data_IF_043179313802
#
_entry.id   IF_043179313802
#
_cell.length_a   1.000
_cell.length_b   1.000
_cell.length_c   1.000
_cell.angle_alpha   90.00
_cell.angle_beta   90.00
_cell.angle_gamma   90.00
#
_symmetry.space_group_name_H-M   'P 1'
#
loop_
_entity.id
_entity.type
_entity.pdbx_description
1 polymer ?
#
# COMPACT_ATOMS: atom_id res chain seq x y z
N UNK A 1 5.97 44.12 -7.84
CA UNK A 1 5.38 42.32 -8.70
C UNK A 1 4.08 42.03 -8.80
N UNK A 2 3.25 41.36 -9.68
CA UNK A 2 1.88 41.11 -9.37
C UNK A 2 2.02 40.03 -8.34
N UNK A 3 1.03 39.71 -7.39
CA UNK A 3 0.87 38.25 -7.08
C UNK A 3 0.79 36.85 -7.30
N UNK A 4 0.63 36.74 -8.72
CA UNK A 4 0.57 35.97 -9.85
C UNK A 4 2.23 35.56 -10.37
N UNK A 5 2.87 36.45 -10.27
CA UNK A 5 4.43 36.55 -10.73
C UNK A 5 5.14 35.92 -9.82
N UNK A 6 4.69 36.52 -8.44
CA UNK A 6 5.65 36.11 -7.16
C UNK A 6 5.37 34.43 -6.67
N UNK A 7 4.25 34.06 -7.39
CA UNK A 7 3.58 33.16 -7.02
C UNK A 7 4.53 31.75 -8.12
N UNK A 8 4.22 32.43 -9.50
CA UNK A 8 5.09 31.21 -10.10
C UNK A 8 6.48 31.58 -9.84
N UNK A 9 6.84 32.74 -9.18
CA UNK A 9 8.58 32.43 -8.82
C UNK A 9 8.93 31.56 -7.73
N UNK A 10 8.03 31.64 -6.99
CA UNK A 10 8.04 30.67 -5.82
C UNK A 10 7.67 29.02 -6.11
N UNK A 11 6.83 28.77 -7.15
CA UNK A 11 6.64 27.34 -7.47
C UNK A 11 7.66 26.78 -8.62
N UNK A 12 8.78 27.92 -9.24
CA UNK A 12 9.62 27.59 -10.16
C UNK A 12 10.44 27.12 -9.00
N UNK A 13 10.97 27.94 -8.02
CA UNK A 13 12.07 27.72 -7.09
C UNK A 13 11.83 26.42 -6.35
N UNK A 14 10.71 26.39 -6.08
CA UNK A 14 10.09 24.83 -5.22
C UNK A 14 9.83 23.52 -6.22
N UNK A 15 10.03 23.64 -7.41
CA UNK A 15 10.20 22.63 -8.78
C UNK A 15 11.22 21.63 -8.24
N UNK A 16 10.85 20.54 -7.52
CA UNK A 16 11.96 19.24 -7.46
C UNK A 16 12.17 18.73 -8.52
N UNK A 17 13.03 18.80 -9.68
CA UNK A 17 13.46 18.22 -10.62
C UNK A 17 13.97 17.50 -10.17
N UNK A 18 13.74 15.81 -10.30
CA UNK A 18 14.72 14.87 -10.38
C UNK A 18 15.68 14.78 -11.55
N UNK A 19 17.27 14.54 -11.31
CA UNK A 19 17.99 14.57 -12.33
C UNK A 19 18.17 13.19 -13.22
N UNK A 20 17.87 13.14 -14.60
CA UNK A 20 17.42 12.29 -15.33
C UNK A 20 17.97 11.18 -15.65
N UNK A 21 19.03 11.34 -14.60
CA UNK A 21 20.29 10.08 -14.55
C UNK A 21 19.34 9.27 -13.20
N UNK A 22 18.91 10.01 -12.32
CA UNK A 22 18.29 8.44 -11.22
C UNK A 22 16.97 8.44 -11.87
N UNK A 23 16.14 8.89 -12.47
CA UNK A 23 15.21 8.34 -13.56
C UNK A 23 15.46 7.16 -14.27
N UNK A 24 16.64 7.15 -14.92
CA UNK A 24 17.00 6.50 -15.45
C UNK A 24 17.37 5.04 -14.82
N UNK A 25 17.86 5.10 -13.68
CA UNK A 25 18.27 4.37 -12.79
C UNK A 25 16.67 3.68 -12.28
N UNK A 26 16.36 4.40 -11.88
CA UNK A 26 14.98 3.32 -11.20
C UNK A 26 13.69 2.67 -12.46
N UNK A 27 14.07 3.23 -13.71
CA UNK A 27 13.70 2.49 -14.71
C UNK A 27 14.36 0.89 -15.05
N UNK A 28 15.63 1.27 -15.12
CA UNK A 28 16.81 0.21 -15.13
C UNK A 28 15.99 -0.83 -14.18
N UNK A 29 15.74 -0.50 -12.80
CA UNK A 29 15.25 -1.98 -11.82
C UNK A 29 14.46 -2.37 -12.36
N UNK A 30 13.64 -1.21 -12.55
CA UNK A 30 11.84 -1.37 -12.52
C UNK A 30 12.37 -2.39 -14.11
N UNK A 31 12.94 -2.40 -15.16
CA UNK A 31 12.98 -3.30 -16.19
C UNK A 31 13.90 -4.71 -16.07
N UNK A 32 14.57 -4.78 -14.77
CA UNK A 32 15.54 -5.72 -14.66
C UNK A 32 14.32 -6.53 -13.85
N UNK A 33 13.40 -5.76 -12.85
CA UNK A 33 12.30 -6.97 -12.24
C UNK A 33 10.91 -7.24 -13.41
N UNK A 34 10.85 -6.86 -13.93
CA UNK A 34 10.36 -7.34 -15.46
C UNK A 34 10.63 -8.48 -16.07
N UNK A 35 11.89 -8.17 -16.71
CA UNK A 35 12.68 -9.42 -17.58
C UNK A 35 13.11 -10.92 -16.18
N UNK A 36 13.11 -10.45 -15.11
CA UNK A 36 13.60 -11.56 -14.27
C UNK A 36 12.46 -12.51 -14.09
N UNK A 37 10.88 -11.76 -14.21
CA UNK A 37 9.89 -12.38 -13.87
C UNK A 37 9.28 -13.27 -15.12
N UNK A 38 9.94 -12.70 -16.44
CA UNK A 38 9.69 -13.21 -18.14
C UNK A 38 10.57 -14.55 -17.52
N UNK A 39 12.03 -14.02 -17.59
CA UNK A 39 12.77 -15.30 -17.63
C UNK A 39 12.72 -16.50 -16.64
N UNK A 40 12.23 -16.72 -15.15
CA UNK A 40 11.88 -17.25 -14.42
C UNK A 40 10.81 -18.38 -15.17
N UNK A 41 9.72 -17.04 -15.59
CA UNK A 41 8.41 -18.00 -16.22
C UNK A 41 9.12 -19.05 -17.42
N UNK A 42 9.86 -18.52 -18.07
CA UNK A 42 10.25 -19.10 -19.46
C UNK A 42 11.53 -20.43 -18.85
N UNK A 43 12.17 -20.06 -17.98
CA UNK A 43 13.64 -21.02 -18.00
C UNK A 43 13.14 -22.16 -16.80
N UNK A 44 12.45 -21.73 -15.79
CA UNK A 44 12.06 -22.25 -14.50
C UNK A 44 10.93 -22.91 -14.16
N UNK A 45 10.13 -23.53 -13.27
CA UNK A 45 9.08 -23.56 -13.20
C UNK A 45 8.01 -22.76 -12.99
N UNK A 46 7.12 -22.60 -13.64
CA UNK A 46 5.86 -21.78 -13.60
C UNK A 46 5.36 -21.10 -12.00
N UNK A 47 5.32 -21.89 -10.79
CA UNK A 47 4.66 -22.09 -9.99
C UNK A 47 5.53 -21.07 -9.13
N UNK A 48 6.71 -21.27 -9.01
CA UNK A 48 8.14 -20.53 -8.49
C UNK A 48 7.62 -19.02 -8.66
N UNK A 49 7.44 -18.55 -9.88
CA UNK A 49 7.21 -17.43 -10.51
C UNK A 49 5.65 -16.65 -10.38
N UNK A 50 4.63 -17.18 -10.23
CA UNK A 50 3.53 -16.71 -9.77
C UNK A 50 3.75 -16.70 -8.21
N UNK A 51 4.30 -17.58 -7.19
CA UNK A 51 4.58 -17.27 -5.79
C UNK A 51 5.38 -16.15 -5.23
N UNK A 52 6.42 -15.81 -6.51
CA UNK A 52 7.13 -14.60 -6.01
C UNK A 52 6.33 -13.62 -6.36
N UNK A 53 5.73 -13.37 -7.53
CA UNK A 53 5.00 -12.39 -7.62
C UNK A 53 3.80 -11.89 -7.06
N UNK A 54 3.16 -13.05 -6.52
CA UNK A 54 2.34 -12.74 -5.23
C UNK A 54 2.59 -12.76 -4.10
N UNK A 55 3.84 -12.63 -3.64
CA UNK A 55 4.30 -12.27 -1.94
C UNK A 55 4.77 -10.59 -2.79
N UNK A 56 5.49 -10.92 -3.62
CA UNK A 56 5.69 -9.39 -4.12
C UNK A 56 4.72 -8.01 -4.10
N UNK A 57 3.51 -8.53 -4.95
CA UNK A 57 2.16 -7.65 -4.93
C UNK A 57 1.86 -7.61 -3.35
N UNK A 58 1.69 -8.30 -2.94
CA UNK A 58 0.90 -7.94 -1.34
C UNK A 58 1.89 -7.32 -1.03
N UNK A 59 3.35 -7.12 -0.30
CA UNK A 59 4.25 -6.74 0.30
C UNK A 59 4.50 -5.54 -0.50
N UNK A 60 4.54 -4.53 -1.41
CA UNK A 60 4.72 -3.90 -1.90
C UNK A 60 3.49 -2.47 -2.08
N UNK A 61 2.30 -3.31 -2.18
CA UNK A 61 0.86 -3.12 -2.68
C UNK A 61 0.11 -3.03 -1.22
N UNK A 62 0.59 -3.50 -0.26
CA UNK A 62 -0.49 -3.39 1.27
C UNK A 62 0.88 -2.09 2.03
N UNK A 63 2.28 -2.00 1.96
CA UNK A 63 2.59 -0.78 2.04
C UNK A 63 2.53 0.26 1.87
N UNK A 64 1.93 0.31 0.72
CA UNK A 64 1.20 1.12 -0.31
C UNK A 64 -0.01 1.68 0.54
N UNK A 65 -0.77 1.14 0.80
CA UNK A 65 -2.01 1.12 1.36
C UNK A 65 -2.15 1.28 2.98
N UNK A 66 -1.39 1.02 3.27
CA UNK A 66 -0.92 1.55 4.84
C UNK A 66 -0.41 2.60 4.85
N UNK A 67 0.30 3.10 3.92
CA UNK A 67 0.85 4.97 3.37
C UNK A 67 0.01 5.37 3.47
N UNK A 68 -1.37 5.30 2.97
CA UNK A 68 -2.53 5.92 2.83
C UNK A 68 -3.14 6.08 4.11
N UNK A 69 -3.06 4.68 4.87
CA UNK A 69 -4.09 5.00 6.04
C UNK A 69 -3.14 5.77 7.07
N UNK A 70 -1.82 5.94 7.31
CA UNK A 70 -1.00 6.76 8.06
C UNK A 70 -2.01 8.30 8.18
N UNK A 71 -1.81 8.79 6.63
CA UNK A 71 -2.76 9.98 6.41
C UNK A 71 -3.95 10.56 7.24
N UNK A 72 -4.76 8.64 6.85
CA UNK A 72 -6.01 8.70 7.37
C UNK A 72 -5.92 9.06 8.79
N UNK A 73 -4.84 8.13 9.77
CA UNK A 73 -4.87 8.20 11.21
C UNK A 73 -4.41 9.36 11.73
N UNK A 74 -3.24 10.10 11.34
CA UNK A 74 -3.03 11.39 11.43
C UNK A 74 -4.31 12.66 11.15
N UNK A 75 -5.32 12.31 10.45
CA UNK A 75 -6.58 13.22 9.90
C UNK A 75 -7.57 12.55 11.68
N UNK A 76 -7.67 11.98 11.56
CA UNK A 76 -8.85 11.16 12.54
C UNK A 76 -8.02 11.53 13.87
N UNK A 77 -6.68 11.58 14.20
CA UNK A 77 -6.43 12.04 15.71
C UNK A 77 -6.32 13.74 15.74
N UNK A 78 -6.23 14.41 14.62
CA UNK A 78 -5.51 15.52 14.74
C UNK A 78 -4.44 15.60 15.10
N UNK A 79 -3.56 14.60 14.47
CA UNK A 79 -2.35 14.53 15.27
C UNK A 79 -1.16 15.60 14.89
N UNK A 80 -1.00 16.83 15.80
CA UNK A 80 -0.08 18.53 15.46
C UNK A 80 1.03 17.91 14.84
N UNK A 81 1.86 16.82 15.09
CA UNK A 81 3.12 15.84 15.02
C UNK A 81 3.11 15.86 13.67
N UNK A 82 2.06 14.61 12.97
CA UNK A 82 2.02 14.38 11.83
C UNK A 82 1.95 14.91 10.72
N UNK A 83 1.39 16.34 10.79
CA UNK A 83 1.37 17.30 9.50
C UNK A 83 2.41 17.34 8.73
N UNK A 84 3.46 17.37 9.39
CA UNK A 84 4.90 17.16 8.22
C UNK A 84 4.92 15.88 7.72
N UNK A 85 4.92 15.19 8.01
CA UNK A 85 4.87 13.73 7.62
C UNK A 85 3.48 13.34 6.52
N UNK A 86 2.58 13.80 6.54
CA UNK A 86 0.97 13.39 5.96
C UNK A 86 1.49 13.48 4.55
N UNK A 87 2.29 14.25 4.01
CA UNK A 87 2.54 14.37 2.54
C UNK A 87 3.31 13.15 2.18
N UNK A 88 4.31 13.10 2.63
CA UNK A 88 5.29 11.81 2.40
C UNK A 88 4.23 10.38 2.10
N UNK A 89 3.50 10.18 3.73
CA UNK A 89 2.74 8.88 3.37
C UNK A 89 1.54 8.81 2.44
N UNK A 90 1.00 10.11 2.21
CA UNK A 90 0.15 9.96 0.53
C UNK A 90 0.84 10.05 -0.58
N UNK A 91 2.09 10.27 -0.64
CA UNK A 91 2.46 9.56 -2.12
C UNK A 91 3.32 8.16 -2.26
N UNK A 92 3.15 7.45 -0.67
CA UNK A 92 3.64 5.97 -0.60
C UNK A 92 2.18 5.62 -1.61
N UNK A 93 0.96 6.01 -1.93
CA UNK A 93 0.04 5.42 -2.33
C UNK A 93 0.00 5.88 -3.75
N UNK A 94 0.86 6.44 -4.45
CA UNK A 94 1.36 6.39 -5.75
C UNK A 94 1.40 5.11 -6.34
N UNK A 95 2.14 3.81 -5.55
CA UNK A 95 2.49 2.95 -5.99
C UNK A 95 0.99 1.74 -6.14
N UNK A 96 0.41 2.45 -5.57
CA UNK A 96 -0.90 1.54 -5.49
C UNK A 96 -2.20 0.91 -6.88
N UNK A 97 -1.92 2.09 -8.44
CA UNK A 97 -2.06 1.62 -9.70
C UNK A 97 -1.58 0.72 -9.75
N UNK A 98 0.08 0.88 -9.40
CA UNK A 98 0.60 -0.18 -9.98
C UNK A 98 0.66 -1.90 -9.56
N UNK A 99 0.29 -1.39 -8.15
CA UNK A 99 0.14 -2.68 -7.71
C UNK A 99 -1.72 -3.39 -8.06
N UNK A 100 -2.27 -2.43 -8.32
CA UNK A 100 -3.62 -2.99 -9.31
C UNK A 100 -3.49 -3.96 -10.03
N UNK A 101 -2.53 -2.77 -11.17
CA UNK A 101 -2.30 -3.68 -12.44
C UNK A 101 -1.25 -5.16 -12.34
N UNK A 102 -0.92 -5.13 -11.05
CA UNK A 102 -0.05 -6.79 -10.71
C UNK A 102 -0.48 -7.35 -9.93
N UNK A 103 -1.98 -6.93 -9.47
CA UNK A 103 -3.03 -7.99 -8.90
C UNK A 103 -3.86 -8.38 -10.33
N UNK A 104 -4.31 -7.54 -10.86
CA UNK A 104 -4.57 -7.89 -12.47
C UNK A 104 -3.85 -9.17 -13.49
N UNK A 105 -2.60 -8.93 -13.30
CA UNK A 105 -2.00 -9.45 -13.51
C UNK A 105 -1.99 -11.31 -13.11
N UNK A 106 -1.71 -11.27 -11.55
CA UNK A 106 -1.91 -12.34 -10.63
C UNK A 106 -2.84 -13.33 -10.95
N UNK A 107 -4.53 -12.43 -11.32
CA UNK A 107 -5.51 -12.66 -11.44
C UNK A 107 -5.66 -13.52 -12.53
N UNK A 108 -4.85 -12.83 -13.86
CA UNK A 108 -5.01 -13.90 -15.11
C UNK A 108 -4.13 -15.07 -14.74
N UNK A 109 -2.94 -14.63 -14.18
CA UNK A 109 -2.40 -15.96 -13.63
C UNK A 109 -3.10 -17.42 -12.84
N UNK A 110 -3.91 -16.98 -12.08
CA UNK A 110 -4.68 -17.83 -11.10
C UNK A 110 -5.86 -18.43 -12.26
N UNK A 111 -6.10 -17.61 -12.97
CA UNK A 111 -7.09 -18.31 -14.01
C UNK A 111 -6.73 -19.07 -15.41
N UNK A 112 -5.28 -18.94 -16.11
CA UNK A 112 -4.38 -19.35 -16.70
C UNK A 112 -4.00 -20.55 -16.15
N UNK A 113 -3.78 -21.09 -15.18
CA UNK A 113 -3.31 -22.13 -14.17
C UNK A 113 -4.21 -22.78 -13.26
N UNK A 114 -5.25 -23.37 -13.91
CA UNK A 114 -6.00 -23.94 -13.59
C UNK A 114 -4.99 -25.58 -13.22
N UNK A 115 -4.56 -25.95 -13.36
CA UNK A 115 -3.20 -26.78 -12.77
C UNK A 115 -2.63 -26.65 -11.22
N UNK A 116 -2.05 -25.23 -11.44
CA UNK A 116 -1.05 -24.88 -10.20
C UNK A 116 -1.66 -25.18 -8.86
N UNK A 117 -2.91 -25.44 -8.49
CA UNK A 117 -3.64 -25.24 -7.29
C UNK A 117 -4.32 -26.92 -7.04
N UNK A 118 -3.43 -27.60 -7.16
CA UNK A 118 -4.11 -28.96 -6.78
C UNK A 118 -5.80 -29.77 -6.49
N UNK A 119 -5.87 -28.90 -5.26
CA UNK A 119 -7.23 -29.32 -4.65
C UNK A 119 -8.28 -28.20 -4.82
N UNK A 120 -8.28 -28.16 -6.52
CA UNK A 120 -9.54 -27.22 -6.94
C UNK A 120 -10.21 -28.09 -7.99
N UNK A 121 -10.72 -29.76 -7.60
CA UNK A 121 -11.76 -30.02 -8.36
C UNK A 121 -13.09 -29.87 -8.08
N UNK A 122 -13.35 -28.56 -6.78
CA UNK A 122 -14.88 -28.49 -6.57
C UNK A 122 -15.04 -26.41 -6.84
N UNK A 123 -14.02 -26.06 -7.61
CA UNK A 123 -14.33 -24.67 -8.45
C UNK A 123 -14.27 -23.95 -9.03
N UNK A 124 -15.85 -24.22 -9.59
CA UNK A 124 -16.15 -23.92 -10.96
C UNK A 124 -16.66 -22.28 -10.49
N UNK A 125 -16.83 -22.03 -9.24
CA UNK A 125 -17.61 -21.27 -8.10
C UNK A 125 -16.31 -20.41 -7.85
N UNK A 126 -15.62 -20.51 -7.41
CA UNK A 126 -14.62 -19.39 -6.97
C UNK A 126 -13.77 -19.00 -8.19
N UNK A 127 -13.52 -19.05 -9.10
CA UNK A 127 -13.76 -17.97 -10.20
C UNK A 127 -14.44 -16.75 -10.25
N UNK A 128 -15.96 -17.23 -10.04
CA UNK A 128 -16.94 -15.96 -9.56
C UNK A 128 -16.83 -15.24 -8.58
N UNK A 129 -16.49 -15.63 -7.77
CA UNK A 129 -15.99 -15.09 -6.31
C UNK A 129 -14.71 -14.54 -6.50
N UNK A 130 -13.73 -14.74 -6.91
CA UNK A 130 -12.24 -14.12 -7.43
C UNK A 130 -12.95 -13.01 -8.46
N UNK A 131 -13.52 -12.93 -9.21
CA UNK A 131 -13.56 -12.01 -10.06
C UNK A 131 -14.14 -11.09 -9.52
N UNK A 132 -15.66 -11.41 -8.38
CA UNK A 132 -16.43 -10.56 -7.61
C UNK A 132 -15.47 -9.71 -7.18
N UNK A 133 -14.58 -10.27 -5.91
CA UNK A 133 -13.83 -9.86 -5.13
C UNK A 133 -12.66 -8.98 -6.13
N UNK A 134 -11.92 -9.06 -7.38
CA UNK A 134 -10.90 -8.36 -7.97
C UNK A 134 -12.19 -7.13 -8.19
N UNK A 135 -13.27 -7.26 -8.16
CA UNK A 135 -14.24 -6.28 -8.15
C UNK A 135 -14.34 -5.16 -7.05
N UNK A 136 -14.47 -6.27 -5.81
CA UNK A 136 -14.48 -5.44 -4.35
C UNK A 136 -12.84 -4.70 -3.92
N UNK A 137 -11.63 -5.05 -4.69
CA UNK A 137 -10.40 -4.39 -4.36
C UNK A 137 -10.21 -3.49 -5.79
N UNK A 138 -10.14 -3.96 -6.46
CA UNK A 138 -10.73 -2.76 -7.51
C UNK A 138 -11.18 -1.47 -7.14
N UNK A 139 -12.60 -1.91 -6.13
CA UNK A 139 -13.58 -0.90 -5.87
C UNK A 139 -12.66 -0.05 -4.60
N UNK A 140 -12.05 -0.77 -3.76
CA UNK A 140 -11.07 -0.56 -2.58
C UNK A 140 -10.01 0.70 -2.93
N UNK A 141 -9.18 0.26 -4.05
CA UNK A 141 -8.51 0.87 -4.71
C UNK A 141 -9.02 2.06 -5.78
N UNK A 142 -9.98 1.66 -6.49
CA UNK A 142 -10.60 2.85 -6.95
C UNK A 142 -10.99 3.78 -5.89
N UNK A 143 -11.61 3.62 -4.82
CA UNK A 143 -12.05 4.53 -3.63
C UNK A 143 -10.64 5.15 -2.79
N UNK A 144 -9.36 4.58 -3.15
CA UNK A 144 -8.21 4.86 -2.63
C UNK A 144 -8.05 6.13 -3.91
N UNK A 145 -7.96 6.02 -4.74
CA UNK A 145 -7.37 6.65 -5.95
C UNK A 145 -8.54 7.70 -6.19
N UNK A 146 -9.49 7.65 -5.85
CA UNK A 146 -10.94 8.70 -6.05
C UNK A 146 -10.67 9.58 -4.73
N UNK A 147 -10.03 9.57 -3.93
CA UNK A 147 -9.89 10.09 -2.63
C UNK A 147 -8.23 10.67 -2.40
N UNK A 148 -7.36 9.83 -3.02
CA UNK A 148 -5.98 10.19 -3.17
C UNK A 148 -6.12 12.28 -3.81
N UNK A 149 -6.67 12.69 -5.19
CA UNK A 149 -7.36 13.66 -5.63
C UNK A 149 -7.89 14.87 -4.23
N UNK A 150 -8.96 13.90 -3.67
CA UNK A 150 -9.46 14.47 -2.52
C UNK A 150 -8.98 15.45 -1.23
N UNK A 151 -7.38 14.84 -0.64
CA UNK A 151 -6.60 15.41 -0.26
C UNK A 151 -5.41 16.37 -0.87
N UNK A 152 -5.89 16.94 -1.94
CA UNK A 152 -4.75 17.28 -3.00
C UNK A 152 -5.82 18.63 -3.73
N UNK A 153 -5.04 20.18 -3.47
CA UNK A 153 -5.73 20.85 -4.00
C UNK A 153 -5.63 20.51 -5.83
N UNK A 154 -7.32 20.96 -6.67
CA UNK A 154 -7.47 20.92 -7.84
C UNK A 154 -5.78 21.79 -8.55
N UNK A 155 -5.26 22.43 -8.24
CA UNK A 155 -4.03 23.12 -9.13
C UNK A 155 -3.22 22.02 -9.21
N UNK A 156 -3.12 21.31 -8.25
CA UNK A 156 -1.72 19.87 -8.32
C UNK A 156 -1.55 18.95 -9.03
N UNK A 157 -2.77 18.77 -9.97
CA UNK A 157 -2.99 17.64 -10.84
C UNK A 157 -2.28 18.59 -12.22
N UNK A 158 -1.67 19.57 -12.45
CA UNK A 158 -1.01 20.46 -13.65
C UNK A 158 0.70 19.98 -13.33
N UNK A 159 0.75 19.19 -12.27
CA UNK A 159 2.86 19.57 -12.23
C UNK A 159 2.95 17.87 -12.15
N UNK A 160 2.11 16.96 -12.35
CA UNK A 160 2.28 15.33 -11.68
C UNK A 160 2.59 15.30 -13.65
N UNK A 161 4.11 15.68 -14.50
CA UNK A 161 4.04 14.85 -15.65
C UNK A 161 4.81 14.04 -15.63
N UNK A 162 3.68 12.92 -15.36
CA UNK A 162 3.08 11.75 -16.20
C UNK A 162 2.19 11.76 -17.51
N UNK A 163 2.63 11.22 -18.69
CA UNK A 163 2.07 11.94 -19.86
C UNK A 163 0.80 11.70 -20.30
N UNK A 164 -0.42 12.58 -19.39
CA UNK A 164 -1.87 12.80 -19.47
C UNK A 164 -1.77 13.75 -20.01
N UNK A 165 -0.87 14.68 -20.41
CA UNK A 165 -1.33 16.24 -20.40
C UNK A 165 -2.55 16.55 -21.67
N UNK A 166 -2.88 15.48 -22.40
CA UNK A 166 -4.55 15.80 -23.01
C UNK A 166 -5.54 15.19 -22.13
N UNK A 167 -5.49 14.47 -21.52
CA UNK A 167 -6.26 13.69 -20.13
C UNK A 167 -6.87 14.28 -18.98
N UNK A 168 -5.65 15.31 -18.82
CA UNK A 168 -5.50 15.75 -17.86
C UNK A 168 -5.88 17.30 -17.90
N UNK A 169 -5.76 17.73 -18.91
CA UNK A 169 -6.40 18.86 -19.31
C UNK A 169 -8.22 19.00 -19.62
N UNK A 170 -9.11 18.02 -19.67
CA UNK A 170 -10.08 17.55 -20.34
C UNK A 170 -10.59 17.03 -19.08
N UNK A 171 -9.93 16.74 -17.80
CA UNK A 171 -10.61 16.09 -16.49
C UNK A 171 -10.17 17.28 -15.69
N UNK A 172 -8.97 18.25 -15.86
CA UNK A 172 -9.00 19.11 -14.65
C UNK A 172 -9.39 20.85 -15.01
N UNK A 173 -10.21 20.76 -16.88
CA UNK A 173 -11.16 21.87 -16.72
C UNK A 173 -11.92 21.47 -16.14
N UNK A 174 -12.75 20.49 -15.87
CA UNK A 174 -13.80 20.35 -15.03
C UNK A 174 -14.05 20.50 -13.38
N UNK A 175 -12.83 20.21 -13.08
CA UNK A 175 -12.77 20.75 -11.80
C UNK A 175 -12.33 21.53 -11.09
N UNK A 176 -11.40 22.19 -12.37
CA UNK A 176 -10.95 23.77 -12.13
C UNK A 176 -11.86 24.76 -12.71
N UNK A 177 -13.50 24.56 -13.03
CA UNK A 177 -14.69 25.57 -13.72
C UNK A 177 -15.17 25.67 -12.22
N UNK A 178 -15.20 25.35 -11.07
CA UNK A 178 -15.95 25.13 -9.74
C UNK A 178 -14.60 26.04 -8.87
N UNK A 179 -13.51 26.38 -9.58
CA UNK A 179 -12.16 26.94 -8.39
C UNK A 179 -12.84 28.28 -7.88
N UNK A 180 -12.55 28.51 -6.79
CA UNK A 180 -12.97 29.93 -6.14
C UNK A 180 -11.95 30.52 -5.48
N UNK A 181 -11.57 30.38 -4.38
CA UNK A 181 -10.33 30.66 -3.27
C UNK A 181 -9.05 29.47 -2.90
N UNK A 182 -8.41 30.20 -3.48
CA UNK A 182 -7.42 28.86 -2.47
C UNK A 182 -7.86 28.45 -0.54
N UNK A 183 -7.98 29.33 -0.12
CA UNK A 183 -7.82 29.24 1.50
C UNK A 183 -9.57 27.93 1.56
N UNK A 184 -10.35 29.08 0.54
CA UNK A 184 -11.71 28.48 0.69
C UNK A 184 -11.73 27.05 0.39
N UNK A 185 -11.14 26.87 -0.40
CA UNK A 185 -10.45 25.46 -1.57
C UNK A 185 -10.08 24.39 -0.40
N UNK A 186 -8.94 24.95 0.44
CA UNK A 186 -8.41 24.46 1.37
C UNK A 186 -9.62 23.61 3.15
N UNK A 187 -10.11 24.61 3.45
CA UNK A 187 -10.87 24.01 4.33
C UNK A 187 -11.91 23.48 3.83
N UNK A 188 -12.59 23.42 2.28
CA UNK A 188 -13.44 22.37 2.26
C UNK A 188 -12.89 21.56 1.85
N UNK A 189 -11.55 21.06 1.37
CA UNK A 189 -10.82 19.74 1.57
C UNK A 189 -10.93 19.32 3.04
N UNK A 190 -10.21 20.15 3.60
CA UNK A 190 -10.23 19.68 4.83
C UNK A 190 -11.34 19.25 5.48
N UNK A 191 -12.68 19.92 5.55
CA UNK A 191 -14.10 19.24 6.15
C UNK A 191 -13.98 17.68 5.32
N UNK A 192 -14.30 18.14 4.25
CA UNK A 192 -14.61 16.89 3.62
C UNK A 192 -13.37 15.48 3.88
N UNK A 193 -11.98 15.70 4.06
CA UNK A 193 -11.33 14.86 4.62
C UNK A 193 -11.58 14.63 5.99
N UNK A 194 -11.73 15.19 6.88
CA UNK A 194 -12.25 15.07 8.12
C UNK A 194 -13.25 14.07 8.19
N UNK A 195 -14.47 13.89 7.25
CA UNK A 195 -15.91 13.64 7.58
C UNK A 195 -15.77 11.87 6.42
N UNK A 196 -14.46 12.09 5.46
CA UNK A 196 -14.24 10.43 5.01
C UNK A 196 -12.91 9.90 6.12
N UNK A 197 -12.46 9.90 6.64
CA UNK A 197 -10.71 9.81 6.77
C UNK A 197 -11.75 8.56 8.28
N UNK A 198 -12.67 8.21 8.44
CA UNK A 198 -13.39 7.09 9.49
C UNK A 198 -13.70 6.22 8.37
N UNK A 199 -14.16 6.49 7.59
CA UNK A 199 -14.68 5.45 6.42
C UNK A 199 -13.48 4.70 6.26
N UNK A 200 -12.89 5.53 5.27
CA UNK A 200 -11.48 4.73 4.85
C UNK A 200 -10.57 3.99 5.76
N UNK A 201 -10.60 4.24 7.74
CA UNK A 201 -9.89 3.32 7.84
C UNK A 201 -10.97 2.21 8.34
N UNK A 202 -12.37 2.40 8.29
CA UNK A 202 -13.08 0.69 8.31
C UNK A 202 -12.60 0.40 6.87
N UNK A 203 -13.17 1.28 5.90
CA UNK A 203 -12.81 0.77 4.66
C UNK A 203 -11.02 -0.44 4.62
N UNK A 204 -10.24 0.16 5.17
CA UNK A 204 -8.84 -0.26 5.50
C UNK A 204 -8.70 -1.66 5.96
N UNK A 205 -9.75 -1.87 6.96
CA UNK A 205 -9.53 -2.66 7.83
C UNK A 205 -10.27 -3.80 7.47
N UNK A 206 -11.16 -3.69 6.12
CA UNK A 206 -12.34 -4.63 5.90
C UNK A 206 -11.64 -5.50 4.70
N UNK A 207 -10.73 -3.96 3.66
CA UNK A 207 -10.48 -4.63 2.83
C UNK A 207 -9.00 -5.47 2.50
N UNK A 208 -7.78 -5.22 3.67
CA UNK A 208 -6.86 -5.56 3.82
C UNK A 208 -7.50 -7.14 4.81
N UNK A 209 -8.12 -7.58 5.50
CA UNK A 209 -8.63 -8.98 6.28
C UNK A 209 -8.77 -9.32 4.49
N UNK A 210 -9.91 -9.10 3.54
CA UNK A 210 -10.10 -9.98 2.67
C UNK A 210 -8.89 -10.19 1.55
N UNK A 211 -8.28 -8.90 1.52
CA UNK A 211 -6.89 -9.58 0.88
C UNK A 211 -6.37 -10.51 1.48
N UNK A 212 -6.34 -10.55 3.03
CA UNK A 212 -5.24 -11.75 3.73
C UNK A 212 -6.27 -13.04 3.64
N UNK A 213 -7.47 -13.00 3.49
CA UNK A 213 -8.37 -14.24 3.45
C UNK A 213 -8.25 -14.76 2.21
N UNK A 214 -8.56 -13.61 0.75
CA UNK A 214 -8.15 -14.68 -0.49
C UNK A 214 -7.10 -14.57 -1.27
N UNK A 215 -6.08 -14.18 -0.55
CA UNK A 215 -5.10 -14.16 -1.87
C UNK A 215 -3.70 -15.02 -0.71
N UNK A 216 -3.92 -14.99 0.56
CA UNK A 216 -2.74 -15.90 1.43
C UNK A 216 -3.40 -17.29 2.31
N UNK A 217 -4.39 -16.78 3.12
CA UNK A 217 -5.48 -17.97 3.68
C UNK A 217 -5.78 -18.81 2.80
N UNK A 218 -6.52 -18.58 1.44
CA UNK A 218 -6.80 -19.40 0.12
C UNK A 218 -5.70 -20.78 -0.14
N UNK A 219 -4.22 -19.93 0.05
CA UNK A 219 -3.54 -20.95 -0.23
C UNK A 219 -3.55 -22.60 0.03
N UNK A 220 -3.73 -22.53 1.44
CA UNK A 220 -4.60 -23.36 2.37
C UNK A 220 -5.84 -23.90 2.76
N UNK A 221 -6.83 -24.28 1.58
CA UNK A 221 -8.15 -23.98 1.78
C UNK A 221 -9.23 -25.16 3.13
N UNK A 222 -7.80 -25.72 3.83
CA UNK A 222 -8.64 -26.61 5.05
C UNK A 222 -7.96 -25.57 6.41
N UNK A 223 -7.15 -24.78 5.94
CA UNK A 223 -7.08 -23.69 7.08
C UNK A 223 -7.64 -22.48 6.53
N UNK A 224 -8.17 -21.79 8.31
CA UNK A 224 -8.13 -20.81 8.75
C UNK A 224 -8.41 -20.13 9.99
N UNK A 225 -7.62 -18.89 9.99
CA UNK A 225 -7.76 -17.86 11.34
C UNK A 225 -8.96 -16.64 11.26
N UNK A 226 -9.25 -16.16 11.98
CA UNK A 226 -9.92 -14.83 11.74
C UNK A 226 -9.08 -14.14 11.99
N UNK A 227 -7.76 -14.26 13.30
CA UNK A 227 -7.06 -13.19 13.95
C UNK A 227 -5.82 -12.66 12.29
N UNK A 228 -6.05 -13.80 11.62
CA UNK A 228 -4.92 -13.88 10.23
C UNK A 228 -5.30 -11.99 9.55
N UNK A 229 -6.28 -11.42 9.07
CA UNK A 229 -6.55 -10.64 8.50
C UNK A 229 -6.02 -9.25 9.00
N UNK A 230 -6.17 -9.42 10.68
CA UNK A 230 -5.54 -8.49 11.47
C UNK A 230 -4.41 -8.25 11.72
N UNK A 231 -3.48 -9.38 11.78
CA UNK A 231 -2.21 -9.61 11.55
C UNK A 231 -1.41 -9.02 10.05
N UNK A 232 -2.29 -9.48 9.15
CA UNK A 232 -1.33 -8.82 7.78
C UNK A 232 -1.97 -7.21 7.89
N UNK A 233 -2.91 -6.81 8.34
CA UNK A 233 -3.76 -5.24 8.49
C UNK A 233 -2.34 -4.82 9.56
N UNK A 234 -1.78 -4.91 10.55
CA UNK A 234 -1.08 -4.61 11.02
C UNK A 234 0.55 -4.97 10.57
N UNK A 235 0.72 -5.58 10.06
CA UNK A 235 1.94 -5.93 9.26
C UNK A 235 2.22 -4.95 8.15
N UNK A 236 0.77 -4.36 7.66
CA UNK A 236 1.66 -3.51 6.54
C UNK A 236 1.71 -2.32 7.00
N UNK A 237 0.71 -2.04 8.17
CA UNK A 237 1.00 -0.27 9.14
C UNK A 237 2.48 -0.58 9.54
N UNK A 238 3.09 -1.39 10.45
CA UNK A 238 4.18 -1.83 10.76
C UNK A 238 5.40 -1.37 9.36
N UNK A 239 5.32 -2.29 8.52
CA UNK A 239 6.16 -1.88 7.02
C UNK A 239 5.78 -0.24 6.78
N UNK A 240 4.65 0.33 6.79
CA UNK A 240 4.67 1.05 6.07
C UNK A 240 5.57 2.49 7.20
N UNK A 241 5.05 2.13 8.37
CA UNK A 241 5.26 3.54 9.59
C UNK A 241 7.62 2.82 9.12
N UNK A 242 8.41 1.65 8.78
CA UNK A 242 9.09 1.85 8.57
C UNK A 242 9.57 2.47 7.07
N UNK A 243 8.88 2.54 6.58
CA UNK A 243 9.16 3.24 5.01
C UNK A 243 9.41 4.34 5.18
N UNK A 244 8.31 5.14 5.52
CA UNK A 244 7.79 6.36 6.45
C UNK A 244 8.87 7.22 7.01
N UNK A 245 9.76 6.34 8.04
CA UNK A 245 10.73 6.72 8.66
C UNK A 245 11.92 6.77 7.96
N UNK A 246 12.09 6.00 6.63
CA UNK A 246 13.11 5.89 5.63
C UNK A 246 13.06 7.23 5.10
N UNK A 247 11.66 7.17 4.30
CA UNK A 247 11.52 7.75 3.13
C UNK A 247 11.52 9.66 4.15
N UNK A 248 10.96 9.87 4.98
CA UNK A 248 11.93 10.83 5.97
C UNK A 248 12.75 11.28 6.41
N UNK A 249 13.77 10.16 6.43
CA UNK A 249 15.29 10.50 7.03
C UNK A 249 16.28 10.97 5.58
N UNK A 250 15.14 10.25 4.28
CA UNK A 250 16.24 10.43 3.30
C UNK A 250 16.10 11.67 2.80
N UNK A 251 14.62 12.50 2.81
CA UNK A 251 14.19 13.73 2.12
C UNK A 251 14.66 14.91 3.50
N UNK A 252 14.53 14.62 4.42
CA UNK A 252 15.19 15.47 5.56
C UNK A 252 16.38 16.20 5.02
N UNK A 253 17.05 15.23 5.06
CA UNK A 253 18.46 15.85 4.26
C UNK A 253 18.50 16.37 2.77
N UNK A 254 17.83 15.88 1.99
CA UNK A 254 18.12 16.72 0.75
C UNK A 254 17.52 17.80 0.74
N UNK A 255 16.03 18.08 1.69
CA UNK A 255 15.53 19.18 1.03
C UNK A 255 15.46 20.22 1.87
N UNK A 256 16.17 19.42 2.66
CA UNK A 256 16.55 20.85 3.86
C UNK A 256 15.51 21.16 5.21
N UNK A 257 14.81 19.82 5.02
CA UNK A 257 13.40 20.20 5.98
C UNK A 257 13.69 19.90 7.59
N UNK A 258 14.38 20.27 7.84
CA UNK A 258 14.92 20.03 9.02
C UNK A 258 14.62 20.45 10.03
N UNK A 259 14.15 22.15 9.79
CA UNK A 259 13.13 22.60 11.09
C UNK A 259 11.68 22.11 10.84
N UNK A 260 11.17 21.65 9.46
CA UNK A 260 9.43 21.12 9.11
C UNK A 260 9.32 19.83 10.06
N UNK A 261 10.65 18.59 9.70
CA UNK A 261 10.82 17.60 10.74
C UNK A 261 11.10 18.20 11.24
N UNK A 262 10.85 18.56 12.60
CA UNK A 262 11.84 18.12 13.72
C UNK A 262 12.23 16.46 14.37
N UNK A 263 13.39 16.75 15.53
CA UNK A 263 14.01 15.43 15.89
C UNK A 263 12.71 14.52 16.55
N UNK A 264 12.08 15.50 17.31
CA UNK A 264 10.84 15.04 18.58
C UNK A 264 9.74 14.56 17.21
N UNK A 265 9.31 14.95 16.17
CA UNK A 265 8.33 14.99 15.71
C UNK A 265 8.66 13.09 14.80
N UNK A 266 10.15 13.54 14.90
CA UNK A 266 10.79 11.72 14.24
C UNK A 266 10.77 11.01 15.36
N UNK A 267 10.97 11.00 16.36
CA UNK A 267 11.12 9.83 17.69
C UNK A 267 9.81 9.50 17.47
N UNK A 268 8.16 10.19 17.73
CA UNK A 268 6.90 10.10 18.17
C UNK A 268 6.80 9.00 16.55
N UNK A 269 6.98 9.20 15.72
CA UNK A 269 6.98 7.67 14.66
C UNK A 269 7.64 6.70 14.53
N UNK A 270 8.64 6.76 15.61
CA UNK A 270 9.19 5.96 15.58
C UNK A 270 8.95 5.11 17.16
N UNK A 271 8.29 5.60 17.56
CA UNK A 271 7.70 4.88 18.80
C UNK A 271 6.45 4.50 17.88
N UNK A 272 5.65 5.08 17.61
CA UNK A 272 4.63 4.41 16.84
C UNK A 272 4.71 2.79 15.75
N UNK A 273 5.86 3.20 15.33
CA UNK A 273 6.29 1.93 14.46
C UNK A 273 6.72 0.76 15.63
N UNK A 274 7.08 0.85 16.58
CA UNK A 274 8.06 0.10 17.66
C UNK A 274 6.97 -0.29 18.37
N UNK A 275 5.38 0.55 18.84
CA UNK A 275 4.56 -0.25 19.49
C UNK A 275 3.64 -1.07 18.46
N UNK A 276 3.92 -0.59 17.37
CA UNK A 276 3.17 -1.16 16.04
C UNK A 276 3.77 -3.08 15.91
N UNK A 277 4.95 -2.67 16.19
CA UNK A 277 5.76 -4.04 16.35
C UNK A 277 5.92 -4.90 17.21
N UNK A 278 5.45 -4.54 18.44
CA UNK A 278 4.95 -4.94 19.46
C UNK A 278 3.70 -5.92 18.78
N UNK A 279 2.77 -5.10 19.04
CA UNK A 279 1.45 -5.71 19.02
C UNK A 279 1.35 -6.84 17.66
N UNK A 280 2.53 -6.53 16.61
CA UNK A 280 2.27 -7.45 15.84
C UNK A 280 3.59 -8.87 16.40
N UNK A 281 3.85 -8.55 17.16
CA UNK A 281 4.65 -9.96 17.98
C UNK A 281 3.52 -10.54 18.74
N UNK A 282 3.15 -9.54 19.36
CA UNK A 282 1.62 -10.50 20.36
C UNK A 282 1.31 -10.90 19.51
N UNK A 283 0.51 -11.03 18.16
CA UNK A 283 -0.57 -11.14 17.42
C UNK A 283 -0.11 -12.48 16.45
N UNK A 284 1.16 -12.78 16.74
CA UNK A 284 2.00 -13.69 15.84
C UNK A 284 2.05 -14.57 17.47
N UNK A 285 2.51 -14.35 18.39
CA UNK A 285 2.67 -15.23 19.36
C UNK A 285 1.20 -15.66 19.98
N UNK A 286 0.02 -14.71 20.15
CA UNK A 286 -1.49 -15.20 20.65
C UNK A 286 -1.50 -16.41 19.56
N UNK A 287 -1.91 -16.61 18.33
CA UNK A 287 -1.70 -17.22 17.50
C UNK A 287 -1.34 -18.46 17.34
N UNK A 288 0.02 -18.90 17.96
CA UNK A 288 0.70 -19.67 17.33
C UNK A 288 0.54 -20.54 18.95
N UNK A 289 -0.06 -19.86 20.36
CA UNK A 289 -0.33 -20.41 21.57
C UNK A 289 -1.54 -21.10 21.27
N UNK A 290 -2.27 -20.67 20.74
CA UNK A 290 -3.64 -20.93 20.87
C UNK A 290 -3.84 -22.52 19.99
N UNK A 291 -3.35 -22.11 18.60
CA UNK A 291 -3.30 -23.68 17.72
C UNK A 291 -2.37 -24.53 18.56
N UNK A 292 -1.48 -24.10 19.06
CA UNK A 292 -0.17 -25.13 19.72
C UNK A 292 -0.85 -25.76 21.47
N UNK A 293 -1.72 -25.15 22.01
CA UNK A 293 -2.67 -25.74 22.95
C UNK A 293 -3.69 -26.53 22.77
N UNK A 294 -4.65 -25.82 21.87
CA UNK A 294 -6.02 -26.36 21.60
C UNK A 294 -5.49 -27.90 20.53
N UNK A 295 -4.33 -27.64 19.94
CA UNK A 295 -3.72 -29.18 18.86
C UNK A 295 -5.13 -29.79 17.96
N UNK A 296 -6.22 -29.01 17.39
CA UNK A 296 -6.94 -29.61 16.50
C UNK A 296 -6.22 -29.85 15.36
N UNK A 297 -6.61 -31.27 14.74
CA UNK A 297 -6.11 -31.71 13.20
C UNK A 297 -6.29 -30.84 12.22
N UNK A 298 -7.08 -29.81 12.54
CA UNK A 298 -7.32 -28.97 11.02
C UNK A 298 -6.21 -27.77 11.58
N UNK A 299 -5.83 -27.42 12.52
CA UNK A 299 -5.48 -25.97 12.58
C UNK A 299 -3.90 -26.52 13.19
N UNK A 300 -3.41 -27.43 13.41
CA UNK A 300 -2.33 -28.25 13.58
C UNK A 300 -0.95 -28.13 12.68
N UNK A 301 -1.81 -28.86 11.41
CA UNK A 301 -0.68 -28.90 10.02
C UNK A 301 0.25 -27.63 10.07
N UNK A 302 -0.84 -26.32 9.85
CA UNK A 302 -0.22 -25.20 9.74
C UNK A 302 1.35 -24.67 10.64
N UNK A 303 1.23 -25.30 11.80
CA UNK A 303 2.29 -24.66 12.54
C UNK A 303 3.68 -25.76 12.29
N UNK A 304 2.81 -27.16 12.15
CA UNK A 304 3.93 -28.18 12.11
C UNK A 304 5.00 -27.90 10.44
N UNK A 305 3.51 -27.83 9.70
CA UNK A 305 4.51 -27.45 7.81
C UNK A 305 5.54 -26.43 8.38
N UNK A 306 5.79 -25.75 9.05
CA UNK A 306 6.27 -24.28 8.87
C UNK A 306 7.11 -24.56 9.96
N UNK A 307 7.94 -25.68 11.26
CA UNK A 307 8.22 -25.68 12.30
C UNK A 307 9.02 -26.63 11.90
N UNK A 308 8.97 -27.73 11.23
CA UNK A 308 9.54 -28.84 10.50
C UNK A 308 10.23 -28.82 9.12
N UNK A 309 9.99 -27.92 8.50
CA UNK A 309 10.76 -27.20 7.09
C UNK A 309 11.87 -26.88 7.22
N UNK A 310 12.91 -27.15 6.52
CA UNK A 310 14.11 -27.27 6.90
C UNK A 310 14.55 -25.30 6.53
N UNK A 311 13.66 -24.60 5.61
CA UNK A 311 13.95 -23.20 5.37
C UNK A 311 13.81 -22.25 7.33
N UNK A 312 12.56 -22.77 7.42
CA UNK A 312 12.20 -22.12 8.37
C UNK A 312 12.84 -22.47 9.83
N UNK A 313 13.72 -24.04 9.84
CA UNK A 313 13.82 -24.44 10.81
C UNK A 313 15.76 -23.73 11.17
N UNK A 314 15.99 -22.80 10.38
CA UNK A 314 17.10 -21.83 10.91
C UNK A 314 16.47 -20.68 11.74
N UNK A 315 15.05 -20.44 11.59
CA UNK A 315 14.62 -19.22 12.37
C UNK A 315 14.41 -19.70 13.87
N UNK A 316 14.19 -21.13 13.88
CA UNK A 316 13.72 -21.68 15.26
C UNK A 316 14.81 -22.93 15.69
N UNK A 317 15.77 -23.19 15.22
CA UNK A 317 16.33 -24.39 15.69
C UNK A 317 18.10 -23.96 16.52
#
# INVERSE_FOLDING_TARGET
MNRQEEMRHVLNDTRITFSDFRKFQLLILACIGVVGFFAVLAFMDAYVAWQALLINTLFFTGISYAGLMYSVIFTITDAYWGRSMKRIAEAMAAFMPIGMILFFVLFLGVVRSRSCYPYQSGMAELSVLCAAQYRRVAFGVGHGLSVCPQFRPPGYWSGAGIGTRQLSERTGNSFTEKYRDNDSEMEASYYKNKRLAPWLGVAYALLSSLIAFDWMMSIDQEWFSTMFGVQYLVSNLMGAGATLIIMCALFRKRLKLENYITLDRFHDICKLTFALGLLWTYMIFSQVIIIWYANLPEETPYLMMRLKSKEWGRCFG
#
